data_IF_105800307144
#
_entry.id   IF_105800307144
#
_cell.length_a   1.000
_cell.length_b   1.000
_cell.length_c   1.000
_cell.angle_alpha   90.00
_cell.angle_beta   90.00
_cell.angle_gamma   90.00
#
_symmetry.space_group_name_H-M   'P 1'
#
loop_
_entity.id
_entity.type
_entity.pdbx_description
1 polymer ?
#
# COMPACT_ATOMS: atom_id res chain seq x y z
N UNK A 1 -30.43 -11.17 16.08
CA UNK A 1 -29.24 -11.12 15.20
C UNK A 1 -28.02 -11.30 16.28
N UNK A 2 -26.58 -12.43 15.66
CA UNK A 2 -25.54 -12.56 16.82
C UNK A 2 -24.51 -11.20 16.27
N UNK A 3 -24.34 -10.59 17.06
CA UNK A 3 -23.74 -9.28 16.77
C UNK A 3 -22.18 -9.88 16.77
N UNK A 4 -21.69 -10.81 16.91
CA UNK A 4 -20.53 -11.34 16.79
C UNK A 4 -19.83 -11.95 15.58
N UNK A 5 -21.21 -12.47 14.93
CA UNK A 5 -20.84 -13.00 13.51
C UNK A 5 -21.18 -11.73 12.17
N UNK A 6 -21.77 -10.31 12.73
CA UNK A 6 -21.82 -9.10 11.97
C UNK A 6 -20.66 -8.57 11.63
N UNK A 7 -19.83 -8.50 13.17
CA UNK A 7 -18.40 -8.01 12.80
C UNK A 7 -17.23 -9.14 12.25
N UNK A 8 -17.71 -10.34 12.90
CA UNK A 8 -16.33 -10.96 11.64
C UNK A 8 -16.27 -10.81 10.45
N UNK A 9 -17.56 -10.34 9.73
CA UNK A 9 -17.63 -10.01 8.28
C UNK A 9 -16.94 -8.76 7.65
N UNK A 10 -17.13 -7.91 8.97
CA UNK A 10 -16.90 -6.42 8.66
C UNK A 10 -14.76 -6.77 8.87
N UNK A 11 -14.60 -7.56 9.90
CA UNK A 11 -13.02 -7.21 10.12
C UNK A 11 -12.16 -8.05 8.78
N UNK A 12 -13.42 -9.20 8.36
CA UNK A 12 -12.79 -10.08 7.28
C UNK A 12 -12.57 -9.26 6.11
N UNK A 13 -13.48 -8.55 5.50
CA UNK A 13 -13.88 -7.65 4.74
C UNK A 13 -12.65 -6.31 4.81
N UNK A 14 -12.23 -5.69 5.83
CA UNK A 14 -11.67 -4.97 6.32
C UNK A 14 -9.86 -5.19 5.84
N UNK A 15 -9.70 -6.54 6.49
CA UNK A 15 -8.56 -7.38 5.92
C UNK A 15 -7.97 -7.67 5.38
N UNK A 16 -8.71 -8.00 3.97
CA UNK A 16 -9.24 -8.70 2.35
C UNK A 16 -8.95 -7.23 2.06
N UNK A 17 -9.12 -6.07 2.02
CA UNK A 17 -8.81 -4.55 1.47
C UNK A 17 -7.43 -4.24 1.90
N UNK A 18 -7.09 -4.64 3.54
CA UNK A 18 -5.61 -3.79 4.18
C UNK A 18 -4.59 -5.22 3.34
N UNK A 19 -4.89 -6.11 2.80
CA UNK A 19 -3.66 -7.06 2.80
C UNK A 19 -3.50 -7.34 1.28
N UNK A 20 -4.56 -6.50 0.36
CA UNK A 20 -4.19 -6.77 -1.33
C UNK A 20 -2.93 -6.77 -1.50
N UNK A 21 -2.48 -7.54 -2.48
CA UNK A 21 -0.91 -7.38 -3.13
C UNK A 21 0.26 -7.53 -1.98
N UNK A 22 -0.11 -8.20 -0.76
CA UNK A 22 1.02 -8.49 0.32
C UNK A 22 1.78 -9.48 -0.20
N UNK A 23 3.00 -9.65 -0.34
CA UNK A 23 3.78 -10.78 -0.70
C UNK A 23 3.29 -11.58 0.68
N UNK A 24 3.64 -13.11 0.33
CA UNK A 24 3.48 -13.94 1.34
C UNK A 24 4.87 -14.33 2.16
N UNK A 25 5.87 -13.54 1.59
CA UNK A 25 7.53 -13.62 2.44
C UNK A 25 7.05 -12.58 3.73
N UNK A 26 6.10 -11.37 3.73
CA UNK A 26 5.96 -10.36 4.36
C UNK A 26 4.78 -11.17 5.27
N UNK A 27 3.50 -11.93 4.72
CA UNK A 27 2.29 -12.47 5.56
C UNK A 27 2.99 -13.74 6.02
N UNK A 28 4.06 -14.46 5.80
CA UNK A 28 4.58 -15.67 6.92
C UNK A 28 5.23 -15.09 7.73
N UNK A 29 6.36 -14.00 7.60
CA UNK A 29 6.64 -13.29 8.31
C UNK A 29 6.24 -12.54 9.93
N UNK A 30 5.37 -12.19 9.36
CA UNK A 30 4.41 -11.42 10.72
C UNK A 30 3.00 -12.24 11.05
N UNK A 31 2.88 -13.64 10.39
CA UNK A 31 1.81 -14.38 11.51
C UNK A 31 2.75 -15.25 12.13
N UNK A 32 4.27 -15.42 11.55
CA UNK A 32 5.31 -16.36 12.39
C UNK A 32 5.24 -15.69 14.06
N UNK A 33 5.51 -14.52 14.04
CA UNK A 33 5.99 -13.41 14.76
C UNK A 33 4.73 -13.40 15.67
N UNK A 34 3.51 -13.09 15.17
CA UNK A 34 2.07 -13.46 15.90
C UNK A 34 1.91 -14.79 16.98
N UNK A 35 1.67 -15.54 16.17
CA UNK A 35 1.83 -16.81 16.53
C UNK A 35 2.89 -17.88 17.64
N UNK A 36 3.84 -17.07 17.31
CA UNK A 36 5.50 -18.13 18.23
C UNK A 36 5.72 -18.83 17.44
N UNK A 37 5.15 -19.39 16.08
CA UNK A 37 5.54 -20.88 15.72
C UNK A 37 5.73 -20.38 14.02
N UNK A 38 6.49 -21.10 13.76
CA UNK A 38 7.06 -21.70 11.76
C UNK A 38 5.58 -21.14 11.09
N UNK A 39 5.67 -19.96 10.15
CA UNK A 39 4.11 -20.39 9.87
C UNK A 39 4.98 -19.58 7.64
N UNK A 40 4.27 -20.82 7.14
CA UNK A 40 4.63 -20.25 5.84
C UNK A 40 3.11 -20.15 4.84
N UNK A 41 3.02 -19.08 4.52
CA UNK A 41 1.82 -18.54 3.86
C UNK A 41 2.06 -18.93 1.86
N UNK A 42 0.81 -19.74 1.85
CA UNK A 42 1.52 -19.71 0.07
C UNK A 42 0.29 -19.67 -0.72
N UNK A 43 0.70 -19.27 -1.82
CA UNK A 43 -0.67 -19.18 -2.83
C UNK A 43 -0.23 -18.14 -3.81
N UNK A 44 -1.25 -18.13 -5.01
CA UNK A 44 -1.10 -16.93 -5.91
C UNK A 44 -1.31 -15.40 -6.01
N UNK A 45 0.14 -15.08 -5.69
CA UNK A 45 0.13 -13.24 -4.86
C UNK A 45 -0.40 -12.37 -6.00
N UNK A 46 -1.03 -11.39 -5.78
CA UNK A 46 -1.97 -10.57 -7.09
C UNK A 46 -0.88 -9.37 -7.67
N UNK A 47 -0.93 -9.76 -9.22
CA UNK A 47 -0.53 -9.04 -9.61
C UNK A 47 -0.88 -7.67 -10.02
N UNK A 48 -0.32 -6.53 -9.11
CA UNK A 48 -0.70 -4.65 -9.34
C UNK A 48 0.14 -4.28 -10.01
N UNK A 49 -0.02 -2.93 -10.14
CA UNK A 49 0.14 -2.08 -11.30
C UNK A 49 1.41 -1.22 -10.23
N UNK A 50 2.63 -0.72 -10.69
CA UNK A 50 3.76 0.04 -9.94
C UNK A 50 3.09 1.14 -9.70
N UNK A 51 2.82 1.64 -8.44
CA UNK A 51 2.46 3.64 -8.19
C UNK A 51 3.63 4.32 -9.21
N UNK A 52 3.60 5.20 -9.46
CA UNK A 52 3.87 6.02 -10.46
C UNK A 52 5.02 6.55 -9.14
N UNK A 53 4.78 7.09 -8.00
CA UNK A 53 6.40 7.79 -7.10
C UNK A 53 6.60 6.99 -6.57
N UNK A 54 6.61 6.40 -6.14
CA UNK A 54 7.25 4.52 -5.76
C UNK A 54 7.65 3.39 -5.97
N UNK A 55 7.54 3.60 -7.66
CA UNK A 55 7.55 2.30 -7.74
C UNK A 55 7.16 1.06 -7.52
N UNK A 56 6.68 0.67 -6.01
CA UNK A 56 5.84 -0.05 -5.52
C UNK A 56 4.44 -1.06 -5.97
N UNK A 57 4.34 -1.72 -6.46
CA UNK A 57 2.98 -2.63 -6.85
C UNK A 57 2.18 -2.95 -6.05
N UNK A 58 0.92 -1.93 -6.16
CA UNK A 58 -0.06 -1.00 -4.83
C UNK A 58 -1.29 -1.17 -5.78
N UNK A 59 -1.47 -0.11 -7.11
CA UNK A 59 -2.58 0.05 -7.43
C UNK A 59 -2.99 -1.65 -8.06
N UNK A 60 -4.81 -1.24 -8.07
CA UNK A 60 -5.64 -2.51 -8.69
C UNK A 60 -5.27 -1.80 -9.83
N UNK A 61 -5.52 -0.67 -10.18
CA UNK A 61 -6.31 -0.10 -11.60
C UNK A 61 -4.71 1.36 -11.03
N UNK A 62 -4.74 1.45 -13.13
CA UNK A 62 -4.57 2.91 -12.89
C UNK A 62 -5.13 4.25 -13.40
N UNK A 63 -4.98 4.97 -12.37
CA UNK A 63 -5.51 6.53 -12.65
C UNK A 63 -6.87 6.20 -12.17
N UNK A 64 -7.18 5.31 -11.34
CA UNK A 64 -8.55 5.58 -10.57
C UNK A 64 -8.27 5.75 -9.36
N UNK A 65 -7.72 6.74 -8.90
CA UNK A 65 -7.59 7.42 -7.70
C UNK A 65 -7.24 7.07 -6.26
N UNK A 66 -6.68 5.88 -6.60
CA UNK A 66 -6.26 4.89 -5.38
C UNK A 66 -4.91 5.31 -4.98
N UNK A 67 -5.14 5.18 -3.14
CA UNK A 67 -4.10 6.07 -2.36
C UNK A 67 -2.96 5.06 -2.42
N UNK A 68 -1.18 4.97 -2.91
CA UNK A 68 -0.44 4.05 -2.59
C UNK A 68 -0.08 4.38 -0.94
N UNK A 69 -0.17 2.77 -0.64
CA UNK A 69 -0.22 3.10 1.11
C UNK A 69 1.17 2.47 1.62
N UNK A 70 2.65 2.37 0.10
CA UNK A 70 3.47 2.88 0.74
C UNK A 70 4.02 4.33 0.68
N UNK A 71 3.63 5.21 -0.29
CA UNK A 71 4.01 6.65 -0.71
C UNK A 71 2.87 7.92 -0.19
N UNK A 72 1.88 7.35 -0.28
CA UNK A 72 0.38 8.03 -0.42
C UNK A 72 0.04 8.84 -0.93
N UNK A 73 0.97 8.95 -2.23
CA UNK A 73 0.40 9.78 -3.54
C UNK A 73 -1.12 9.11 -4.38
N UNK A 74 -1.93 9.36 -4.72
CA UNK A 74 -3.05 9.64 -4.79
C UNK A 74 -3.07 9.71 -6.55
N UNK A 75 -3.82 8.17 -7.14
CA UNK A 75 -2.88 8.03 -8.45
C UNK A 75 -4.47 8.39 -9.86
N UNK A 76 -4.23 9.93 -9.75
CA UNK A 76 -5.13 10.71 -9.94
C UNK A 76 -5.07 10.79 -12.31
N UNK A 77 -4.09 9.64 -11.98
CA UNK A 77 -4.02 9.40 -13.72
C UNK A 77 -2.55 10.26 -14.32
N UNK A 78 -2.01 11.20 -13.27
CA UNK A 78 -0.91 11.93 -14.05
C UNK A 78 0.18 11.67 -14.44
N UNK A 79 0.26 11.08 -15.72
CA UNK A 79 1.64 10.47 -16.34
C UNK A 79 3.17 11.10 -16.72
N UNK A 80 2.62 12.80 -16.64
CA UNK A 80 3.86 13.72 -16.83
C UNK A 80 4.53 14.13 -15.90
N UNK A 81 5.53 13.72 -15.70
CA UNK A 81 6.31 13.70 -13.99
C UNK A 81 6.49 15.55 -13.95
N UNK A 82 5.91 16.48 -14.97
CA UNK A 82 6.04 18.18 -14.63
C UNK A 82 4.43 18.63 -14.16
N UNK A 83 3.89 17.72 -14.91
CA UNK A 83 2.19 17.89 -14.85
C UNK A 83 2.01 18.27 -13.26
N UNK A 84 1.03 19.35 -12.98
CA UNK A 84 0.83 19.56 -11.96
C UNK A 84 -0.67 18.58 -10.68
N UNK A 85 -0.28 17.60 -10.35
CA UNK A 85 -1.40 16.98 -9.65
C UNK A 85 -2.23 17.86 -8.62
N UNK A 86 -3.54 17.90 -9.09
CA UNK A 86 -4.08 18.57 -7.85
C UNK A 86 -4.47 17.87 -7.02
N UNK A 87 -5.41 16.56 -6.62
CA UNK A 87 -5.25 15.97 -5.57
C UNK A 87 -3.90 16.18 -4.53
N UNK A 88 -2.79 15.35 -5.01
CA UNK A 88 -1.44 15.78 -4.84
C UNK A 88 -0.90 17.07 -4.04
N UNK A 89 -1.23 17.88 -4.18
CA UNK A 89 -0.48 19.04 -4.56
C UNK A 89 0.58 19.30 -4.96
N UNK A 90 1.18 18.70 -5.98
CA UNK A 90 2.48 18.74 -6.38
C UNK A 90 2.97 18.08 -7.50
N UNK A 91 4.29 18.26 -8.25
CA UNK A 91 4.59 17.09 -9.02
C UNK A 91 5.16 16.10 -8.87
N UNK A 92 4.78 15.16 -10.12
CA UNK A 92 4.88 13.72 -9.71
C UNK A 92 6.81 13.94 -9.35
N UNK A 93 7.15 14.65 -10.22
CA UNK A 93 9.08 14.66 -10.12
C UNK A 93 9.08 14.92 -8.44
N UNK A 94 8.24 16.11 -7.84
CA UNK A 94 8.38 16.46 -6.47
C UNK A 94 8.19 15.27 -5.69
N UNK A 95 6.97 14.32 -5.75
CA UNK A 95 6.98 13.18 -4.70
C UNK A 95 7.86 12.30 -4.89
N UNK A 96 8.56 12.02 -5.74
CA UNK A 96 9.37 11.17 -6.25
C UNK A 96 10.41 11.26 -5.34
N UNK A 97 10.92 13.03 -5.29
CA UNK A 97 12.14 13.55 -4.85
C UNK A 97 12.08 12.83 -3.55
N UNK A 98 10.70 13.50 -2.68
CA UNK A 98 10.07 13.31 -1.10
C UNK A 98 10.25 12.02 -0.86
N UNK A 99 9.80 10.87 -1.60
CA UNK A 99 9.56 9.31 -1.39
C UNK A 99 11.24 9.17 -1.22
N UNK A 100 12.28 9.53 -2.42
CA UNK A 100 13.65 8.96 -1.86
C UNK A 100 14.47 9.86 -0.71
N UNK A 101 13.67 10.62 0.06
CA UNK A 101 14.30 11.44 1.09
C UNK A 101 13.52 10.98 2.23
N UNK A 102 12.19 11.28 2.33
CA UNK A 102 11.27 10.76 3.58
C UNK A 102 10.66 9.64 3.27
N UNK A 103 10.99 8.92 2.52
CA UNK A 103 9.99 7.22 2.21
C UNK A 103 8.37 7.80 1.89
N UNK A 104 7.99 8.45 1.69
CA UNK A 104 6.99 9.45 1.95
C UNK A 104 6.88 10.23 0.48
N UNK A 105 5.28 10.87 -0.29
CA UNK A 105 5.52 11.62 -1.43
C UNK A 105 5.34 13.20 -0.48
N UNK A 106 5.42 13.64 1.04
CA UNK A 106 5.71 14.30 1.89
C UNK A 106 5.84 13.97 3.09
N UNK A 107 6.61 14.60 3.95
CA UNK A 107 6.56 14.69 5.26
C UNK A 107 6.01 14.23 6.34
N UNK A 108 4.56 15.21 5.83
CA UNK A 108 3.35 15.82 6.44
C UNK A 108 3.04 14.64 6.06
N UNK A 109 2.65 13.58 5.09
CA UNK A 109 2.20 12.20 5.00
C UNK A 109 2.58 10.56 6.12
N UNK A 110 3.74 10.85 6.56
CA UNK A 110 4.25 10.27 7.83
C UNK A 110 3.92 9.88 9.44
N UNK A 111 2.29 10.70 9.10
CA UNK A 111 2.23 10.80 11.00
C UNK A 111 1.53 9.21 11.80
N UNK A 112 1.34 7.98 10.27
CA UNK A 112 1.81 7.02 11.39
C UNK A 112 1.34 5.88 10.18
N UNK A 113 2.51 5.43 8.95
CA UNK A 113 2.46 4.31 8.14
C UNK A 113 2.78 3.12 9.22
N UNK A 114 2.31 1.63 8.78
CA UNK A 114 2.57 0.41 9.38
C UNK A 114 4.17 0.47 8.91
N UNK A 115 5.06 -0.07 9.94
CA UNK A 115 6.51 0.21 9.60
C UNK A 115 6.83 -0.89 8.68
N UNK A 116 6.30 -1.65 8.64
CA UNK A 116 6.32 -2.62 6.83
C UNK A 116 6.01 -2.50 5.98
N UNK A 117 5.12 -1.50 5.33
CA UNK A 117 5.10 -1.25 4.28
C UNK A 117 5.63 -1.17 3.02
N UNK A 118 7.20 -0.79 3.15
CA UNK A 118 8.46 -1.07 2.39
C UNK A 118 8.39 -1.86 2.26
N UNK A 119 8.32 -3.49 2.80
CA UNK A 119 9.00 -4.79 2.85
C UNK A 119 7.49 -5.50 2.23
N UNK A 120 5.51 -4.87 2.40
CA UNK A 120 4.75 -5.57 2.40
C UNK A 120 4.47 -5.57 0.72
N UNK A 121 5.30 -5.09 -0.20
CA UNK A 121 4.70 -5.13 -1.50
C UNK A 121 6.49 -5.46 -2.73
N UNK A 122 5.96 -5.68 -3.75
CA UNK A 122 7.31 -5.55 -4.68
C UNK A 122 7.43 -4.30 -5.43
N UNK A 123 8.33 -4.19 -5.62
CA UNK A 123 8.41 -3.23 -6.99
C UNK A 123 7.96 -3.82 -7.93
#
# INVERSE_FOLDING_TARGET
MNRDEDYDNLIRVGLKSEYVGVRNEYLSKRISEQLVSDQTVVGVQEELFACPCCEFKTLSVKGEYDICPVCFWEDDGTTDHTSYSLPNRMTLTQARNNFLEFGAMSESSLPHPDRGRLDMYSK
#
